data_IF_570369800672
#
_entry.id   IF_570369800672
#
_cell.length_a   1.000
_cell.length_b   1.000
_cell.length_c   1.000
_cell.angle_alpha   90.00
_cell.angle_beta   90.00
_cell.angle_gamma   90.00
#
_symmetry.space_group_name_H-M   'P 1'
#
loop_
_entity.id
_entity.type
_entity.pdbx_description
1 polymer ?
#
# COMPACT_ATOMS: atom_id res chain seq x y z
N UNK A 1 19.05 7.10 -20.85
CA UNK A 1 18.17 7.26 -21.84
C UNK A 1 17.02 8.27 -21.93
N UNK A 2 16.61 8.85 -20.75
CA UNK A 2 15.51 9.72 -20.80
C UNK A 2 16.38 10.91 -21.50
N UNK A 3 17.47 11.19 -20.83
CA UNK A 3 18.14 13.12 -21.69
C UNK A 3 18.05 13.02 -23.04
N UNK A 4 18.43 11.78 -23.27
CA UNK A 4 18.92 10.87 -25.16
C UNK A 4 17.36 11.31 -25.78
N UNK A 5 16.08 10.48 -25.09
CA UNK A 5 15.55 11.12 -25.94
C UNK A 5 14.42 12.61 -25.87
N UNK A 6 14.99 13.22 -24.84
CA UNK A 6 14.51 14.10 -24.72
C UNK A 6 14.98 15.45 -25.91
N UNK A 7 16.55 14.63 -26.22
CA UNK A 7 17.28 15.79 -27.23
C UNK A 7 17.06 15.76 -28.23
N UNK A 8 15.97 14.26 -28.81
CA UNK A 8 15.59 14.14 -30.04
C UNK A 8 14.79 15.09 -30.69
N UNK A 9 14.08 15.92 -29.90
CA UNK A 9 13.04 16.48 -29.78
C UNK A 9 11.26 16.48 -29.17
N UNK A 10 10.37 16.93 -29.36
CA UNK A 10 8.80 16.42 -28.82
C UNK A 10 8.37 15.74 -30.29
N UNK A 11 8.65 16.82 -31.08
CA UNK A 11 7.75 16.73 -32.79
C UNK A 11 8.11 15.87 -33.31
N UNK A 12 9.83 15.67 -33.54
CA UNK A 12 10.43 13.82 -33.76
C UNK A 12 9.79 13.05 -32.93
N UNK A 13 9.88 13.11 -32.50
CA UNK A 13 9.33 11.61 -31.45
C UNK A 13 7.96 11.56 -31.60
N UNK A 14 7.31 12.31 -31.20
CA UNK A 14 5.97 12.47 -31.81
C UNK A 14 5.31 11.71 -32.73
N UNK A 15 6.18 12.19 -34.47
CA UNK A 15 6.58 11.67 -35.38
C UNK A 15 7.10 10.07 -35.46
N UNK A 16 7.93 9.97 -35.13
CA UNK A 16 8.06 8.36 -34.88
C UNK A 16 6.80 7.34 -34.10
N UNK A 17 6.57 8.13 -33.21
CA UNK A 17 5.35 7.17 -32.14
C UNK A 17 4.02 7.44 -32.78
N UNK A 18 4.04 7.89 -34.15
CA UNK A 18 2.30 8.16 -34.79
C UNK A 18 2.80 6.87 -35.85
N UNK A 19 3.90 6.68 -36.67
CA UNK A 19 4.29 5.98 -37.39
C UNK A 19 4.64 5.19 -37.76
N UNK A 20 4.87 4.53 -36.45
CA UNK A 20 5.51 3.05 -36.05
C UNK A 20 4.38 2.02 -34.76
N UNK A 21 4.09 1.30 -35.44
CA UNK A 21 2.90 0.45 -35.13
C UNK A 21 3.37 0.00 -33.39
N UNK A 22 5.02 -0.31 -33.76
CA UNK A 22 5.31 -0.55 -32.68
C UNK A 22 5.99 0.17 -31.28
N UNK A 23 6.41 1.47 -31.79
CA UNK A 23 6.28 2.14 -31.03
C UNK A 23 5.08 3.06 -30.67
N UNK A 24 3.75 3.01 -31.15
CA UNK A 24 2.20 3.19 -30.47
C UNK A 24 2.19 2.56 -29.00
N UNK A 25 2.24 1.35 -28.63
CA UNK A 25 2.38 0.85 -26.72
C UNK A 25 3.15 1.65 -26.39
N UNK A 26 4.07 2.19 -26.58
CA UNK A 26 4.82 3.30 -25.93
C UNK A 26 4.55 4.74 -25.70
N UNK A 27 3.84 5.79 -26.35
CA UNK A 27 3.50 6.48 -26.17
C UNK A 27 3.48 7.14 -25.05
N UNK A 28 2.85 6.68 -24.20
CA UNK A 28 2.51 6.95 -22.65
C UNK A 28 3.71 7.30 -22.42
N UNK A 29 3.98 6.63 -21.84
CA UNK A 29 5.63 6.53 -21.21
C UNK A 29 6.43 7.82 -21.75
N UNK A 30 6.36 7.25 -23.42
CA UNK A 30 7.43 8.53 -23.72
C UNK A 30 6.92 10.25 -23.55
N UNK A 31 5.77 10.25 -23.92
CA UNK A 31 5.27 11.34 -24.19
C UNK A 31 5.56 12.07 -22.26
N UNK A 32 5.29 11.27 -21.66
CA UNK A 32 5.69 11.54 -20.17
C UNK A 32 6.68 12.09 -20.05
N UNK A 33 7.90 11.63 -20.39
CA UNK A 33 9.13 12.57 -20.72
C UNK A 33 9.07 13.92 -20.86
N UNK A 34 8.47 13.94 -21.84
CA UNK A 34 8.46 15.48 -22.51
C UNK A 34 7.59 16.32 -21.47
N UNK A 35 6.59 15.69 -20.57
CA UNK A 35 5.95 16.32 -19.53
C UNK A 35 6.57 16.95 -18.20
N UNK A 36 7.79 15.79 -18.11
CA UNK A 36 7.89 16.00 -17.14
C UNK A 36 10.23 16.91 -17.22
N UNK A 37 10.21 17.29 -18.57
CA UNK A 37 11.15 17.71 -19.25
C UNK A 37 11.98 18.54 -18.13
N UNK A 38 11.21 19.63 -17.68
CA UNK A 38 11.65 21.03 -16.49
C UNK A 38 12.32 20.32 -15.27
N UNK A 39 11.72 18.90 -15.07
CA UNK A 39 12.35 18.32 -14.04
C UNK A 39 13.27 16.94 -14.51
N UNK A 40 13.77 16.76 -15.14
CA UNK A 40 14.93 16.28 -15.77
C UNK A 40 16.56 17.02 -16.13
N UNK A 41 17.31 15.92 -15.32
CA UNK A 41 18.22 17.44 -15.27
C UNK A 41 19.49 16.61 -16.11
N UNK A 42 20.50 16.82 -16.94
CA UNK A 42 21.60 16.65 -17.39
C UNK A 42 22.59 15.69 -17.21
N UNK A 43 23.06 14.91 -18.07
CA UNK A 43 23.42 13.35 -17.88
C UNK A 43 24.60 13.21 -16.26
N UNK A 44 25.17 14.44 -16.92
CA UNK A 44 26.37 14.02 -15.26
C UNK A 44 25.55 14.65 -14.00
N UNK A 45 24.68 15.09 -14.39
CA UNK A 45 23.68 15.22 -12.58
C UNK A 45 23.18 14.50 -12.36
N UNK A 46 22.42 13.46 -13.38
CA UNK A 46 21.17 12.56 -13.01
C UNK A 46 22.64 11.24 -12.77
N UNK A 47 23.58 10.96 -13.57
CA UNK A 47 24.55 10.26 -13.18
C UNK A 47 24.90 10.36 -11.78
N UNK A 48 25.03 11.65 -11.13
CA UNK A 48 25.53 11.85 -9.69
C UNK A 48 24.58 11.36 -8.85
N UNK A 49 23.06 11.65 -9.22
CA UNK A 49 22.04 11.58 -8.22
C UNK A 49 21.91 9.94 -8.11
N UNK A 50 22.04 9.06 -9.24
CA UNK A 50 22.36 7.78 -9.26
C UNK A 50 22.83 7.33 -8.02
N UNK A 51 24.16 7.55 -7.79
CA UNK A 51 24.72 7.19 -7.15
C UNK A 51 24.17 7.09 -5.36
N UNK A 52 23.56 7.67 -5.01
CA UNK A 52 22.82 7.77 -4.03
C UNK A 52 21.54 6.92 -3.91
N UNK A 53 20.77 6.19 -4.95
CA UNK A 53 19.74 5.48 -5.13
C UNK A 53 20.54 4.64 -4.01
N UNK A 54 20.79 3.70 -4.03
CA UNK A 54 21.04 2.59 -2.60
C UNK A 54 21.10 2.88 -1.23
N UNK A 55 21.81 4.13 -1.19
CA UNK A 55 21.68 4.78 -0.01
C UNK A 55 20.39 5.32 0.66
N UNK A 56 19.94 5.75 -0.29
CA UNK A 56 18.18 6.83 0.04
C UNK A 56 17.22 5.35 -0.35
N UNK A 57 17.69 4.31 -0.34
CA UNK A 57 16.47 2.90 -0.12
C UNK A 57 17.17 1.78 1.08
N UNK A 58 17.94 2.27 1.63
CA UNK A 58 18.32 1.91 3.01
C UNK A 58 17.08 2.46 4.46
N UNK A 59 16.73 3.49 4.41
CA UNK A 59 15.82 3.84 5.10
C UNK A 59 14.58 2.95 5.16
N UNK A 60 14.06 2.45 3.67
CA UNK A 60 13.17 1.46 3.92
C UNK A 60 13.59 -0.31 4.36
N UNK A 61 14.50 -0.34 3.79
CA UNK A 61 15.27 -1.22 5.00
C UNK A 61 15.69 -1.48 6.27
N UNK A 62 15.78 -0.07 6.66
CA UNK A 62 16.03 -0.66 8.06
C UNK A 62 14.36 0.07 9.28
N UNK A 63 13.46 0.21 8.35
CA UNK A 63 11.89 0.62 8.55
C UNK A 63 11.54 -1.32 8.91
N UNK A 64 11.46 -2.04 7.24
CA UNK A 64 11.71 -3.52 7.16
C UNK A 64 11.95 -4.19 8.32
N UNK A 65 13.60 -3.85 8.76
CA UNK A 65 14.06 -4.79 9.91
C UNK A 65 13.12 -4.93 10.97
N UNK A 66 13.22 -3.44 10.91
CA UNK A 66 12.62 -2.92 12.34
C UNK A 66 11.38 -3.78 12.85
N UNK A 67 10.59 -3.50 11.72
CA UNK A 67 8.73 -3.92 11.90
C UNK A 67 8.64 -5.46 11.43
N UNK A 68 9.96 -6.23 11.05
CA UNK A 68 9.38 -7.47 10.67
C UNK A 68 10.67 -8.58 11.06
N UNK A 69 11.48 -8.17 10.66
CA UNK A 69 13.17 -9.20 11.23
C UNK A 69 13.19 -9.67 12.72
N UNK A 70 13.72 -7.86 13.09
CA UNK A 70 13.83 -7.69 14.57
C UNK A 70 12.09 -7.82 15.47
N UNK A 71 11.48 -8.22 15.18
CA UNK A 71 10.25 -7.99 15.89
C UNK A 71 10.08 -9.14 16.75
N UNK A 72 9.98 -8.85 18.40
CA UNK A 72 9.95 -10.06 19.04
C UNK A 72 8.02 -9.88 19.68
N UNK A 73 7.09 -10.66 19.03
CA UNK A 73 6.14 -10.46 19.19
C UNK A 73 5.84 -10.96 21.04
N UNK A 74 4.33 -10.24 21.28
CA UNK A 74 4.22 -10.32 22.60
C UNK A 74 3.39 -11.75 22.45
N UNK A 75 3.17 -12.36 23.73
CA UNK A 75 2.47 -13.46 24.11
C UNK A 75 1.41 -12.44 25.36
N UNK A 76 0.21 -12.51 25.36
CA UNK A 76 -0.73 -11.66 26.21
C UNK A 76 -1.81 -13.35 26.83
N UNK A 77 -2.03 -13.14 27.72
CA UNK A 77 -2.78 -14.12 28.60
C UNK A 77 -4.55 -13.36 28.62
N UNK A 78 -5.30 -13.85 28.31
CA UNK A 78 -6.44 -13.27 28.48
C UNK A 78 -7.20 -13.57 29.68
N UNK A 79 -8.64 -12.92 29.73
CA UNK A 79 -9.35 -13.39 30.84
C UNK A 79 -9.85 -14.80 30.66
N UNK A 80 -9.97 -15.61 30.16
CA UNK A 80 -10.23 -16.95 30.34
C UNK A 80 -8.94 -17.59 30.48
N UNK A 81 -8.02 -17.56 30.69
CA UNK A 81 -6.66 -17.77 30.58
C UNK A 81 -5.77 -18.49 29.49
N UNK A 82 -6.81 -17.85 28.56
CA UNK A 82 -5.84 -18.23 27.28
C UNK A 82 -4.67 -17.72 26.96
N UNK A 83 -3.72 -17.89 26.15
CA UNK A 83 -2.40 -17.30 25.85
C UNK A 83 -2.49 -17.26 24.09
N UNK A 84 -2.22 -16.09 23.99
CA UNK A 84 -2.34 -15.93 22.53
C UNK A 84 -1.09 -15.19 22.01
N UNK A 85 -0.71 -15.12 21.04
CA UNK A 85 0.38 -14.50 20.06
C UNK A 85 0.14 -13.78 19.42
N UNK A 86 0.63 -11.99 19.81
CA UNK A 86 -0.11 -10.95 19.27
C UNK A 86 1.04 -10.63 18.14
N UNK A 87 0.97 -10.48 16.71
CA UNK A 87 1.48 -10.17 15.44
C UNK A 87 0.37 -9.37 14.61
N UNK A 88 1.46 -8.88 13.69
CA UNK A 88 0.73 -7.43 13.29
C UNK A 88 -0.54 -8.09 11.96
N UNK A 89 -0.33 -9.29 11.53
CA UNK A 89 -1.06 -10.71 10.84
C UNK A 89 -2.41 -10.50 11.64
N UNK A 90 -1.98 -11.71 12.45
CA UNK A 90 -3.34 -12.01 13.37
C UNK A 90 -4.04 -11.23 13.93
N UNK A 91 -3.90 -9.98 14.75
CA UNK A 91 -4.44 -9.19 15.30
C UNK A 91 -6.24 -8.52 15.07
N UNK A 92 -5.59 -8.65 14.02
CA UNK A 92 -7.31 -8.42 12.98
C UNK A 92 -8.07 -9.70 12.98
N UNK A 93 -8.13 -10.95 13.02
CA UNK A 93 -8.61 -12.09 13.31
C UNK A 93 -8.88 -12.21 14.97
N UNK A 94 -8.07 -11.82 15.99
CA UNK A 94 -8.18 -11.85 17.36
C UNK A 94 -9.02 -11.00 17.63
N UNK A 95 -8.58 -9.71 17.47
CA UNK A 95 -10.03 -8.74 17.72
C UNK A 95 -11.23 -8.70 17.26
N UNK A 96 -11.39 -9.43 16.38
CA UNK A 96 -13.09 -10.47 15.75
C UNK A 96 -13.76 -11.36 16.67
N UNK A 97 -12.63 -12.51 17.24
CA UNK A 97 -13.05 -13.61 17.70
C UNK A 97 -13.40 -12.66 19.38
N UNK A 98 -12.36 -11.95 19.69
CA UNK A 98 -12.19 -11.56 21.41
C UNK A 98 -13.37 -10.89 21.57
N UNK A 99 -15.08 -11.55 22.40
CA UNK A 99 -15.70 -10.62 23.04
C UNK A 99 -15.67 -9.82 24.56
N UNK A 100 -14.44 -10.24 24.76
CA UNK A 100 -14.21 -9.02 26.02
C UNK A 100 -13.48 -8.13 25.62
N UNK A 101 -14.08 -6.79 25.48
CA UNK A 101 -13.50 -5.60 25.61
C UNK A 101 -12.34 -5.38 26.16
N UNK A 102 -11.94 -5.42 27.36
CA UNK A 102 -10.81 -5.30 28.05
C UNK A 102 -9.65 -6.32 27.61
N UNK A 103 -10.06 -7.31 27.15
CA UNK A 103 -9.26 -8.06 26.60
C UNK A 103 -8.69 -8.02 24.61
N UNK A 104 -9.79 -7.07 24.38
CA UNK A 104 -9.51 -6.73 23.57
C UNK A 104 -8.40 -5.68 23.29
N UNK A 105 -8.74 -4.60 24.43
CA UNK A 105 -7.60 -3.70 24.37
C UNK A 105 -6.46 -4.37 25.20
N UNK A 106 -6.11 -4.95 25.64
CA UNK A 106 -4.74 -5.95 26.31
C UNK A 106 -3.99 -5.97 24.84
N UNK A 107 -4.84 -6.55 23.97
CA UNK A 107 -4.60 -7.47 22.44
C UNK A 107 -4.01 -6.21 21.56
N UNK A 108 -4.75 -5.20 21.77
CA UNK A 108 -4.62 -3.71 20.91
C UNK A 108 -3.21 -3.19 21.29
N UNK A 109 -3.17 -2.72 22.39
CA UNK A 109 -2.06 -2.23 23.36
C UNK A 109 -0.66 -2.95 23.58
N UNK A 110 -0.84 -4.14 23.31
CA UNK A 110 0.48 -5.43 23.64
C UNK A 110 1.58 -5.07 22.00
N UNK A 111 0.52 -5.10 21.11
CA UNK A 111 1.47 -4.60 19.92
C UNK A 111 1.93 -3.55 19.51
N UNK A 112 1.10 -2.13 20.42
CA UNK A 112 1.89 -1.08 19.54
C UNK A 112 2.39 -0.28 20.72
N UNK A 113 2.66 -1.34 22.13
CA UNK A 113 3.54 -1.40 22.77
C UNK A 113 4.90 -1.36 22.24
N UNK A 114 5.01 -2.14 20.94
CA UNK A 114 6.19 -2.92 20.65
C UNK A 114 6.80 -1.34 19.89
N UNK A 115 5.66 -0.82 19.03
CA UNK A 115 6.45 0.28 18.51
C UNK A 115 6.72 1.68 19.40
N UNK A 116 5.92 2.14 20.63
CA UNK A 116 6.05 3.17 21.12
C UNK A 116 7.29 2.79 21.51
N UNK A 117 7.83 1.56 22.51
CA UNK A 117 8.91 1.51 22.69
C UNK A 117 10.24 1.94 21.87
N UNK A 118 9.99 2.03 20.76
CA UNK A 118 10.78 2.57 19.53
C UNK A 118 10.92 3.52 18.37
N UNK A 119 9.62 4.31 18.92
CA UNK A 119 9.44 5.59 18.69
C UNK A 119 10.35 6.74 17.95
N UNK A 120 10.98 6.65 19.38
CA UNK A 120 12.48 7.83 18.52
C UNK A 120 13.49 6.99 17.22
N UNK A 121 13.23 6.25 17.13
CA UNK A 121 14.03 5.48 15.61
C UNK A 121 13.00 5.68 14.76
N UNK A 122 11.61 5.28 14.78
CA UNK A 122 10.48 5.56 14.15
C UNK A 122 10.49 6.77 13.21
N UNK A 123 10.72 8.07 14.65
CA UNK A 123 10.37 9.30 14.34
C UNK A 123 11.74 10.05 13.12
N UNK A 124 13.06 9.19 13.45
CA UNK A 124 14.71 9.65 12.79
C UNK A 124 13.86 8.66 11.71
N UNK A 125 13.49 7.89 11.22
CA UNK A 125 13.32 7.26 10.04
C UNK A 125 12.55 8.09 9.06
N UNK A 126 11.60 8.43 9.86
CA UNK A 126 10.18 9.44 8.98
C UNK A 126 10.90 10.56 8.80
N UNK A 127 11.84 11.58 9.70
CA UNK A 127 12.38 12.46 9.48
C UNK A 127 13.41 12.20 8.41
N UNK A 128 13.94 11.26 8.13
CA UNK A 128 15.14 10.85 7.11
C UNK A 128 14.04 11.06 5.49
N UNK A 129 13.35 10.43 5.63
CA UNK A 129 12.65 10.09 4.34
C UNK A 129 11.86 11.50 4.11
N UNK A 130 11.28 12.46 5.06
CA UNK A 130 10.88 13.30 4.24
C UNK A 130 12.26 14.94 4.12
N UNK A 131 13.62 14.28 4.84
CA UNK A 131 14.52 14.95 4.27
C UNK A 131 14.87 14.58 2.78
N UNK A 132 14.91 13.48 2.64
CA UNK A 132 15.09 12.74 1.35
C UNK A 132 14.46 13.25 0.19
N UNK A 133 13.14 13.27 0.02
CA UNK A 133 11.87 13.51 -0.55
C UNK A 133 12.20 15.53 -0.90
N UNK A 134 12.60 16.36 0.46
CA UNK A 134 12.81 17.45 0.30
C UNK A 134 13.87 17.85 -0.89
N UNK A 135 15.16 17.34 -0.85
CA UNK A 135 16.47 17.43 -1.34
C UNK A 135 16.17 16.99 -2.76
N UNK A 136 15.23 15.52 -3.36
CA UNK A 136 14.82 15.21 -4.49
C UNK A 136 14.18 16.38 -5.01
N UNK A 137 13.18 16.60 -4.24
CA UNK A 137 12.46 18.11 -5.16
C UNK A 137 13.01 19.34 -5.03
N UNK A 138 13.84 19.62 -4.63
CA UNK A 138 15.15 20.95 -4.86
C UNK A 138 15.72 20.47 -5.71
N UNK A 139 16.49 19.32 -5.82
CA UNK A 139 17.33 18.66 -6.57
C UNK A 139 16.56 19.10 -8.22
N UNK A 140 15.32 18.42 -8.14
CA UNK A 140 15.01 18.96 -9.67
C UNK A 140 13.90 19.37 -9.88
N UNK A 141 14.25 20.72 -8.94
CA UNK A 141 13.16 21.98 -9.61
C UNK A 141 12.00 21.67 -9.30
N UNK A 142 11.28 20.96 -8.41
CA UNK A 142 10.18 21.26 -7.87
C UNK A 142 9.67 22.26 -6.60
N UNK A 143 8.50 22.75 -6.58
CA UNK A 143 8.18 24.13 -5.63
C UNK A 143 7.90 23.32 -4.28
N UNK A 144 7.66 21.57 -3.93
CA UNK A 144 7.37 21.32 -3.01
C UNK A 144 7.16 19.83 -2.71
N UNK A 145 7.21 18.93 -2.00
CA UNK A 145 7.27 17.90 -2.18
C UNK A 145 6.01 16.86 -2.53
N UNK A 146 5.00 17.36 -2.39
CA UNK A 146 3.85 17.32 -2.90
C UNK A 146 3.64 17.28 -4.26
N UNK A 147 4.22 18.28 -5.21
CA UNK A 147 4.32 18.66 -6.62
C UNK A 147 4.88 17.20 -7.35
N UNK A 148 6.04 16.94 -6.45
CA UNK A 148 7.26 16.07 -6.86
C UNK A 148 6.53 14.57 -6.80
N UNK A 149 5.50 14.31 -5.85
CA UNK A 149 4.56 12.75 -6.10
C UNK A 149 3.80 12.86 -6.80
N UNK A 150 2.72 14.16 -6.88
CA UNK A 150 1.28 13.83 -7.73
C UNK A 150 1.88 14.54 -9.61
N UNK A 151 3.05 14.69 -9.59
CA UNK A 151 3.38 15.59 -11.18
C UNK A 151 3.83 14.16 -11.80
N UNK A 152 4.34 13.21 -11.17
CA UNK A 152 4.40 12.06 -11.99
C UNK A 152 3.55 11.25 -12.47
N UNK A 153 1.89 11.36 -11.83
CA UNK A 153 1.35 10.92 -12.09
C UNK A 153 -0.29 11.86 -12.75
N UNK A 154 0.39 12.80 -12.95
CA UNK A 154 0.24 14.08 -14.08
C UNK A 154 -1.58 14.63 -12.71
N UNK A 155 -1.11 14.67 -11.85
CA UNK A 155 -2.07 14.87 -10.76
C UNK A 155 -2.40 16.35 -10.42
N UNK A 156 -3.63 17.21 -10.45
CA UNK A 156 -3.21 18.66 -10.43
C UNK A 156 -2.83 18.79 -8.95
N UNK A 157 -1.94 19.55 -7.85
CA UNK A 157 -2.42 19.88 -6.40
C UNK A 157 -3.81 20.00 -6.16
N UNK A 158 -4.68 20.52 -7.02
CA UNK A 158 -5.78 20.83 -6.24
C UNK A 158 -6.98 19.82 -6.50
N UNK A 159 -6.81 18.74 -7.21
CA UNK A 159 -7.38 17.64 -6.54
C UNK A 159 -6.77 16.63 -5.57
N UNK A 160 -5.88 16.72 -4.89
CA UNK A 160 -5.42 16.25 -3.62
C UNK A 160 -5.94 17.23 -2.63
N UNK A 161 -5.83 18.47 -2.42
CA UNK A 161 -6.39 19.63 -2.11
C UNK A 161 -8.00 19.52 -1.35
N UNK A 162 -8.61 19.15 -2.84
CA UNK A 162 -10.21 18.81 -2.73
C UNK A 162 -10.30 17.68 -2.41
N UNK A 163 -9.47 16.79 -2.31
CA UNK A 163 -9.50 15.01 -1.84
C UNK A 163 -9.91 15.24 0.04
N UNK A 164 -8.81 15.77 0.08
CA UNK A 164 -8.86 16.65 1.56
C UNK A 164 -9.61 17.55 2.50
N UNK A 165 -10.09 18.34 1.70
CA UNK A 165 -11.33 18.76 2.25
C UNK A 165 -12.72 18.14 1.99
N UNK A 166 -13.07 17.40 1.04
CA UNK A 166 -13.88 16.69 0.84
C UNK A 166 -14.19 15.52 1.99
N UNK A 167 -12.87 14.55 2.00
CA UNK A 167 -13.15 13.56 3.29
C UNK A 167 -13.24 14.62 4.34
N UNK A 168 -12.56 15.23 5.11
CA UNK A 168 -12.87 16.09 6.27
C UNK A 168 -13.95 17.04 6.15
N UNK A 169 -14.72 17.05 4.94
CA UNK A 169 -16.29 17.93 5.25
C UNK A 169 -17.31 15.99 5.35
N UNK A 170 -17.12 15.83 5.08
CA UNK A 170 -17.99 14.13 4.96
C UNK A 170 -17.89 13.21 5.75
N UNK A 171 -17.55 13.47 6.66
CA UNK A 171 -17.05 12.45 8.15
C UNK A 171 -18.64 11.73 8.71
N UNK A 172 -19.29 12.75 8.66
CA UNK A 172 -20.95 12.32 9.13
C UNK A 172 -21.40 11.17 9.07
N UNK A 173 -21.80 11.07 7.69
CA UNK A 173 -21.59 8.94 7.49
C UNK A 173 -20.69 8.11 8.30
N UNK A 174 -19.89 7.98 8.57
CA UNK A 174 -18.46 7.41 9.35
C UNK A 174 -18.57 7.35 11.10
N UNK A 175 -19.01 9.01 11.09
CA UNK A 175 -20.05 9.35 13.16
C UNK A 175 -21.36 8.63 12.95
N UNK A 176 -22.17 8.29 12.29
CA UNK A 176 -23.69 7.71 12.10
C UNK A 176 -23.22 6.13 12.35
N UNK A 177 -22.51 5.76 11.13
CA UNK A 177 -22.08 4.20 11.32
C UNK A 177 -21.29 3.31 12.85
N UNK A 178 -20.33 4.39 12.77
CA UNK A 178 -20.04 4.15 14.23
C UNK A 178 -20.95 4.35 15.62
N UNK A 179 -21.73 5.28 15.67
CA UNK A 179 -22.79 5.52 16.67
C UNK A 179 -23.60 4.06 16.11
N UNK A 180 -23.96 3.43 15.61
CA UNK A 180 -24.71 2.32 15.25
C UNK A 180 -24.10 1.33 15.35
N UNK A 181 -22.79 1.00 14.94
CA UNK A 181 -22.01 -0.28 15.62
C UNK A 181 -21.99 -0.18 17.19
N UNK A 182 -21.70 0.85 17.68
CA UNK A 182 -21.37 1.14 19.16
C UNK A 182 -22.95 0.65 20.19
N UNK A 183 -24.14 0.88 19.36
CA UNK A 183 -25.33 0.79 19.84
C UNK A 183 -25.42 -1.15 19.55
N UNK A 184 -25.42 -1.51 18.58
CA UNK A 184 -25.70 -2.53 17.94
C UNK A 184 -24.83 -3.89 18.67
N UNK A 185 -23.61 -3.49 19.35
CA UNK A 185 -22.50 -4.42 19.56
C UNK A 185 -22.82 -3.74 21.48
N UNK A 186 -23.65 -3.11 21.82
CA UNK A 186 -24.50 -3.21 23.27
C UNK A 186 -22.89 -2.26 23.74
N UNK A 187 -22.31 -1.33 23.31
CA UNK A 187 -20.43 -1.00 23.76
C UNK A 187 -21.54 0.17 24.62
N UNK A 188 -20.47 0.47 25.83
CA UNK A 188 -20.57 1.82 26.59
C UNK A 188 -19.72 2.69 25.83
N UNK A 189 -18.64 2.50 25.75
CA UNK A 189 -17.38 3.12 24.77
C UNK A 189 -16.96 2.33 23.65
N UNK A 190 -17.03 2.95 22.38
CA UNK A 190 -16.31 2.13 21.10
C UNK A 190 -15.03 3.03 21.46
N UNK A 191 -14.34 2.02 20.66
CA UNK A 191 -12.49 1.78 20.49
C UNK A 191 -11.96 1.92 19.41
N UNK A 192 -11.19 1.65 18.76
CA UNK A 192 -10.63 1.77 17.29
C UNK A 192 -10.60 0.64 17.35
N UNK A 193 -10.17 -0.41 18.36
CA UNK A 193 -10.18 -2.10 18.73
C UNK A 193 -11.43 -2.55 18.61
N UNK A 194 -12.20 -2.13 18.86
CA UNK A 194 -13.98 -2.43 18.76
C UNK A 194 -13.87 -2.66 17.42
N UNK A 195 -13.44 -2.06 15.84
CA UNK A 195 -14.00 -2.05 14.45
C UNK A 195 -13.90 -3.48 14.18
N UNK A 196 -13.37 -4.46 14.80
CA UNK A 196 -12.85 -5.73 13.73
C UNK A 196 -14.70 -6.32 14.66
N UNK A 197 -15.03 -6.10 15.58
CA UNK A 197 -16.14 -6.90 15.68
C UNK A 197 -17.50 -6.94 14.84
N UNK A 198 -18.02 -8.50 14.39
CA UNK A 198 -19.00 -8.28 13.56
C UNK A 198 -20.48 -7.39 14.17
N UNK A 199 -20.93 -7.33 12.99
CA UNK A 199 -22.44 -7.01 13.70
C UNK A 199 -23.43 -8.34 13.19
N UNK A 200 -23.13 -9.13 11.93
CA UNK A 200 -23.86 -9.92 12.30
C UNK A 200 -22.75 -11.33 12.19
N UNK A 201 -23.33 -12.32 12.81
CA UNK A 201 -22.62 -13.38 12.85
C UNK A 201 -22.53 -14.35 11.69
N UNK A 202 -21.43 -14.85 11.17
CA UNK A 202 -21.55 -16.13 10.26
C UNK A 202 -20.80 -16.84 10.55
N UNK A 203 -21.39 -18.14 10.75
CA UNK A 203 -20.81 -19.46 11.42
C UNK A 203 -20.02 -20.25 9.91
N UNK A 204 -20.45 -19.66 8.28
CA UNK A 204 -20.14 -20.26 7.33
C UNK A 204 -18.39 -19.96 7.29
N UNK A 205 -17.13 -20.63 7.59
CA UNK A 205 -16.06 -20.68 6.70
C UNK A 205 -15.78 -21.46 5.45
N UNK A 206 -14.58 -20.31 4.84
CA UNK A 206 -14.61 -21.24 3.64
C UNK A 206 -13.27 -21.63 3.57
N UNK A 207 -12.41 -22.37 3.20
CA UNK A 207 -10.95 -22.80 2.88
C UNK A 207 -10.68 -21.92 1.31
N UNK A 208 -9.10 -22.03 1.13
CA UNK A 208 -8.94 -21.49 -0.18
C UNK A 208 -9.17 -22.15 -0.90
N UNK A 209 -9.80 -23.41 -1.38
CA UNK A 209 -9.95 -24.26 -3.10
C UNK A 209 -11.94 -23.65 -2.82
N UNK A 210 -11.77 -23.77 -1.43
CA UNK A 210 -13.42 -23.28 -1.89
C UNK A 210 -13.88 -21.67 -2.25
N UNK A 211 -12.91 -20.92 -1.69
CA UNK A 211 -12.79 -19.28 -2.11
C UNK A 211 -12.06 -19.53 -3.96
N UNK A 212 -11.67 -19.80 -4.14
CA UNK A 212 -11.49 -19.88 -5.23
C UNK A 212 -12.36 -20.79 -6.64
N UNK A 213 -13.11 -21.20 -5.92
CA UNK A 213 -14.03 -21.81 -6.43
C UNK A 213 -15.40 -20.67 -6.63
N UNK A 214 -15.59 -20.04 -5.59
CA UNK A 214 -16.71 -19.20 -5.61
C UNK A 214 -16.00 -17.62 -6.66
N UNK A 215 -15.00 -17.59 -6.68
CA UNK A 215 -14.38 -16.01 -7.50
C UNK A 215 -14.21 -16.82 -9.15
N UNK A 216 -14.37 -17.67 -9.69
CA UNK A 216 -14.14 -18.49 -10.41
C UNK A 216 -15.99 -18.44 -11.13
N UNK A 217 -16.61 -19.12 -10.77
CA UNK A 217 -18.28 -18.40 -10.61
C UNK A 217 -18.70 -17.08 -10.65
N UNK A 218 -18.17 -16.12 -9.91
CA UNK A 218 -18.01 -14.58 -9.92
C UNK A 218 -17.84 -14.07 -11.66
N UNK A 219 -16.74 -14.65 -11.78
CA UNK A 219 -15.47 -14.05 -13.18
C UNK A 219 -16.39 -14.55 -14.54
N UNK A 220 -17.08 -15.89 -14.12
CA UNK A 220 -18.00 -15.78 -15.71
C UNK A 220 -18.68 -15.03 -15.73
N UNK A 221 -19.65 -13.87 -15.00
CA UNK A 221 -19.98 -12.71 -15.51
C UNK A 221 -19.55 -11.90 -16.31
N UNK A 222 -18.36 -11.87 -15.98
CA UNK A 222 -17.53 -10.83 -17.08
C UNK A 222 -17.13 -11.55 -18.39
N UNK A 223 -17.41 -12.94 -18.61
CA UNK A 223 -17.35 -13.38 -20.44
C UNK A 223 -16.39 -14.55 -20.01
N UNK A 224 -16.69 -15.48 -21.18
CA UNK A 224 -15.43 -16.25 -21.04
C UNK A 224 -13.58 -16.01 -21.47
N UNK A 225 -13.56 -15.15 -22.25
CA UNK A 225 -12.17 -14.51 -22.25
C UNK A 225 -11.72 -13.79 -21.23
N UNK A 226 -12.02 -13.33 -19.67
CA UNK A 226 -12.02 -12.82 -18.87
C UNK A 226 -11.62 -13.90 -17.82
N UNK A 227 -12.88 -14.61 -17.75
CA UNK A 227 -12.58 -16.07 -17.04
C UNK A 227 -11.70 -16.98 -16.99
N UNK A 228 -10.87 -17.00 -18.35
CA UNK A 228 -9.73 -17.37 -18.96
C UNK A 228 -8.30 -17.02 -17.85
N UNK A 229 -8.20 -15.65 -18.85
CA UNK A 229 -6.87 -14.74 -18.14
C UNK A 229 -7.04 -15.35 -16.34
N UNK A 230 -8.25 -14.99 -15.94
CA UNK A 230 -8.44 -14.91 -14.66
C UNK A 230 -7.64 -16.32 -14.01
N UNK A 231 -8.37 -17.68 -14.67
CA UNK A 231 -7.37 -19.05 -14.46
C UNK A 231 -5.99 -19.11 -14.62
N UNK A 232 -5.33 -18.44 -15.42
CA UNK A 232 -3.62 -17.85 -15.58
C UNK A 232 -3.46 -17.34 -14.30
N UNK A 233 -4.09 -16.63 -13.39
CA UNK A 233 -3.41 -15.55 -12.23
C UNK A 233 -3.73 -16.58 -11.07
N UNK A 234 -4.93 -17.75 -10.96
CA UNK A 234 -5.03 -18.60 -9.98
C UNK A 234 -4.12 -19.71 -10.10
N UNK A 235 -3.66 -19.84 -11.21
CA UNK A 235 -2.66 -20.76 -11.57
C UNK A 235 -1.72 -21.05 -10.02
N UNK A 236 -1.01 -22.51 -10.08
CA UNK A 236 -0.39 -22.63 -8.93
C UNK A 236 1.22 -22.02 -8.98
N UNK A 237 1.44 -21.61 -8.25
CA UNK A 237 2.54 -20.97 -7.73
C UNK A 237 2.77 -19.37 -8.33
N UNK A 238 1.66 -19.03 -8.56
CA UNK A 238 1.21 -17.21 -8.61
C UNK A 238 0.81 -16.97 -7.57
N UNK A 239 0.01 -17.38 -6.73
CA UNK A 239 -0.49 -16.77 -5.50
C UNK A 239 0.38 -17.92 -4.06
N UNK A 240 0.99 -17.03 -3.50
CA UNK A 240 1.62 -17.70 -2.15
C UNK A 240 0.77 -16.94 -0.57
N UNK A 241 -0.25 -18.35 -0.78
CA UNK A 241 -1.51 -18.12 -0.08
C UNK A 241 -1.43 -17.76 0.98
N UNK A 242 -0.12 -19.28 2.16
CA UNK A 242 -0.41 -19.83 3.36
C UNK A 242 1.25 -18.49 4.23
N UNK A 243 0.72 -18.44 5.48
CA UNK A 243 1.51 -17.51 6.80
C UNK A 243 2.56 -18.30 6.80
N UNK A 244 3.90 -18.37 6.53
CA UNK A 244 5.11 -18.73 7.54
C UNK A 244 6.08 -17.58 8.08
N UNK A 245 7.30 -18.30 8.99
CA UNK A 245 8.15 -17.95 9.28
C UNK A 245 8.85 -16.78 8.17
N UNK A 246 8.75 -14.99 9.01
CA UNK A 246 9.47 -14.28 8.03
C UNK A 246 8.71 -13.92 7.52
N UNK A 247 7.35 -14.28 7.02
CA UNK A 247 6.47 -13.50 5.56
C UNK A 247 6.05 -12.50 6.29
N UNK A 248 6.42 -11.40 5.44
CA UNK A 248 5.17 -10.33 5.46
C UNK A 248 4.06 -10.71 5.31
N UNK A 249 2.61 -10.55 6.09
CA UNK A 249 1.58 -10.24 5.55
C UNK A 249 0.56 -9.55 4.43
N UNK A 250 0.37 -9.21 4.01
CA UNK A 250 -0.37 -8.47 3.21
C UNK A 250 -0.91 -9.01 2.01
N UNK A 251 -1.26 -7.76 0.48
CA UNK A 251 -1.44 -8.63 -0.34
C UNK A 251 -0.81 -7.03 -1.43
N UNK A 252 -0.33 -7.36 -2.71
CA UNK A 252 -0.01 -6.91 -3.29
C UNK A 252 -0.48 -7.78 -5.00
N UNK A 253 -0.51 -6.65 -6.15
CA UNK A 253 -0.62 -7.33 -7.18
C UNK A 253 0.71 -5.93 -7.81
N UNK A 254 1.68 -6.95 -8.60
CA UNK A 254 2.81 -6.54 -9.57
C UNK A 254 2.93 -7.39 -10.88
N UNK A 255 3.29 -6.71 -11.91
CA UNK A 255 3.71 -7.47 -12.75
C UNK A 255 4.26 -6.61 -13.99
N UNK A 256 5.02 -7.08 -15.17
CA UNK A 256 5.65 -6.42 -16.42
C UNK A 256 4.99 -6.78 -17.67
N UNK A 257 5.15 -5.90 -18.04
CA UNK A 257 4.48 -6.28 -19.08
C UNK A 257 4.88 -7.05 -20.29
N UNK A 258 4.18 -8.46 -20.90
CA UNK A 258 4.47 -9.75 -21.22
C UNK A 258 4.91 -10.69 -20.51
N UNK A 259 4.82 -10.57 -19.23
CA UNK A 259 5.27 -11.78 -18.34
C UNK A 259 4.08 -11.67 -17.12
N UNK A 260 4.35 -13.33 -16.00
CA UNK A 260 3.24 -13.12 -15.08
C UNK A 260 3.57 -12.19 -14.67
N UNK A 261 2.29 -12.30 -13.49
CA UNK A 261 2.12 -10.92 -12.71
C UNK A 261 2.94 -11.88 -11.51
#
# INVERSE_FOLDING_TARGET
INPEILSIGKEKVEEYLNTSDYLHDYSYPIMKLFREEEHTLSKDKEELLSYFTQVNGSLDEIYSNLTTADVIYPEVILSNNEKVLVTGENISSLLKKIENQNDRKLVFNSLFDLYKKKENSFASIYNAIVQRGLATAKARNYENILESFLKGDNIPNEVYENLVKTTRNSTEPLKRYIKLRKEKLGLENYFTFDRFLPLAKSEKQYNYEEGIELVREAFKVMGEAYAKECEYVMAQGVIDVYENEGKRGGAYSWGTFGTRP
#
